data_IF_246650333036
#
_entry.id   IF_246650333036
#
_cell.length_a   1.000
_cell.length_b   1.000
_cell.length_c   1.000
_cell.angle_alpha   90.00
_cell.angle_beta   90.00
_cell.angle_gamma   90.00
#
_symmetry.space_group_name_H-M   'P 1'
#
loop_
_entity.id
_entity.type
_entity.pdbx_description
1 polymer ?
#
# COMPACT_ATOMS: atom_id res chain seq x y z
N UNK A 1 4.05 -1.40 58.35
CA UNK A 1 3.70 -1.53 56.66
C UNK A 1 3.09 -1.00 56.55
N UNK A 2 2.86 0.39 55.68
CA UNK A 2 1.84 1.29 55.75
C UNK A 2 1.19 1.07 54.58
N UNK A 3 -0.21 1.23 54.38
CA UNK A 3 -1.21 0.92 53.27
C UNK A 3 -1.30 2.00 52.74
N UNK A 4 -1.24 1.81 51.50
CA UNK A 4 -1.28 3.23 50.45
C UNK A 4 -2.72 3.33 50.15
N UNK A 5 -3.64 4.58 50.53
CA UNK A 5 -5.22 4.49 49.82
C UNK A 5 -5.10 5.38 48.69
N UNK A 6 -5.30 4.80 47.26
CA UNK A 6 -5.18 5.91 46.37
C UNK A 6 -6.45 6.54 45.80
N UNK A 7 -6.77 7.74 46.36
CA UNK A 7 -7.66 8.35 45.87
C UNK A 7 -7.38 8.57 44.59
N UNK A 8 -8.93 8.07 43.86
CA UNK A 8 -9.52 8.69 42.56
C UNK A 8 -10.60 9.77 42.45
N UNK A 9 -9.61 11.17 41.70
CA UNK A 9 -10.39 11.99 41.34
C UNK A 9 -11.16 11.84 40.13
N UNK A 10 -12.58 12.10 40.15
CA UNK A 10 -13.96 12.06 38.86
C UNK A 10 -12.91 12.86 37.63
N UNK A 11 -13.03 12.53 36.80
CA UNK A 11 -12.46 13.19 35.33
C UNK A 11 -13.83 13.94 35.22
N UNK A 12 -13.90 15.24 35.19
CA UNK A 12 -15.15 15.86 34.55
C UNK A 12 -15.43 15.68 33.37
N UNK A 13 -16.42 15.77 32.41
CA UNK A 13 -16.75 16.03 30.64
C UNK A 13 -17.27 16.89 30.55
N UNK A 14 -16.14 17.60 29.52
CA UNK A 14 -16.02 18.58 29.25
C UNK A 14 -16.75 18.38 27.77
N UNK A 15 -17.85 19.19 27.63
CA UNK A 15 -18.84 18.93 26.20
C UNK A 15 -18.02 19.69 25.56
N UNK A 16 -17.05 19.69 24.06
CA UNK A 16 -16.92 20.96 22.99
C UNK A 16 -18.41 21.50 22.87
N UNK A 17 -18.68 22.40 22.15
CA UNK A 17 -19.26 23.21 21.45
C UNK A 17 -19.24 23.02 20.22
N UNK A 18 -20.08 22.45 19.53
CA UNK A 18 -19.90 22.88 17.57
C UNK A 18 -20.06 24.09 17.30
N UNK A 19 -18.77 25.19 17.12
CA UNK A 19 -19.46 26.54 15.80
C UNK A 19 -18.19 26.52 15.01
N UNK A 20 -17.95 26.79 14.02
CA UNK A 20 -18.79 27.46 12.68
C UNK A 20 -18.11 27.28 11.65
N UNK A 21 -18.59 26.99 10.55
CA UNK A 21 -17.93 27.04 9.05
C UNK A 21 -17.38 28.22 8.64
N UNK A 22 -16.38 28.24 8.78
CA UNK A 22 -15.86 29.77 8.05
C UNK A 22 -15.80 29.83 6.15
N UNK A 23 -16.77 30.48 6.16
CA UNK A 23 -17.08 30.82 4.21
C UNK A 23 -15.68 31.25 3.90
N UNK A 24 -14.68 30.62 3.30
CA UNK A 24 -14.26 31.73 2.44
C UNK A 24 -14.89 31.32 1.05
N UNK A 25 -14.75 32.36 0.35
CA UNK A 25 -15.27 32.80 -0.88
C UNK A 25 -14.52 32.64 -1.57
N UNK A 26 -14.68 31.74 -3.16
CA UNK A 26 -14.01 31.65 -3.86
C UNK A 26 -14.28 33.03 -4.97
N UNK A 27 -13.44 34.15 -5.11
CA UNK A 27 -13.42 34.94 -6.09
C UNK A 27 -12.26 34.30 -6.94
N UNK A 28 -13.33 33.91 -8.31
CA UNK A 28 -12.75 33.57 -9.56
C UNK A 28 -13.66 33.32 -10.56
N UNK A 29 -13.59 34.67 -11.25
CA UNK A 29 -14.50 34.40 -12.73
C UNK A 29 -14.42 33.13 -13.46
N UNK A 30 -15.00 31.88 -13.75
CA UNK A 30 -15.40 31.87 -14.78
C UNK A 30 -16.57 32.00 -15.67
N UNK A 31 -16.05 31.90 -17.12
CA UNK A 31 -16.94 32.64 -18.09
C UNK A 31 -18.32 31.31 -17.87
N UNK A 32 -19.28 32.07 -17.81
CA UNK A 32 -20.80 31.57 -17.54
C UNK A 32 -21.43 30.96 -18.62
N UNK A 33 -21.39 29.98 -19.29
CA UNK A 33 -21.73 29.53 -20.69
C UNK A 33 -23.85 29.86 -20.04
N UNK A 34 -24.12 31.06 -20.57
CA UNK A 34 -25.50 31.14 -20.82
C UNK A 34 -26.14 30.70 -21.59
N UNK A 35 -25.85 29.52 -22.42
CA UNK A 35 -26.65 28.93 -23.41
C UNK A 35 -27.13 28.05 -23.27
N UNK A 36 -26.65 26.70 -22.00
CA UNK A 36 -26.75 25.54 -22.12
C UNK A 36 -27.55 25.74 -20.49
N UNK A 37 -29.05 25.43 -20.43
CA UNK A 37 -30.14 24.99 -19.54
C UNK A 37 -30.13 23.86 -19.35
N UNK A 38 -28.60 22.97 -19.66
CA UNK A 38 -29.07 21.47 -19.27
C UNK A 38 -28.70 21.11 -17.75
N UNK A 39 -29.39 20.64 -16.85
CA UNK A 39 -28.28 19.82 -16.11
C UNK A 39 -27.02 18.89 -15.99
N UNK A 40 -26.75 18.93 -17.21
CA UNK A 40 -25.21 18.40 -17.62
C UNK A 40 -23.94 19.12 -17.37
N UNK A 41 -24.13 20.85 -16.65
CA UNK A 41 -23.28 21.26 -16.43
C UNK A 41 -23.07 21.29 -15.49
N UNK A 42 -23.60 20.75 -14.44
CA UNK A 42 -23.65 20.88 -12.99
C UNK A 42 -22.88 20.20 -12.21
N UNK A 43 -22.52 18.74 -13.33
CA UNK A 43 -22.38 17.50 -12.96
C UNK A 43 -20.34 17.31 -13.07
N UNK A 44 -20.24 18.31 -13.89
CA UNK A 44 -18.33 18.30 -14.34
C UNK A 44 -17.59 18.00 -13.34
N UNK A 45 -17.48 18.87 -12.18
CA UNK A 45 -16.54 18.46 -11.17
C UNK A 45 -16.75 16.92 -10.77
N UNK A 46 -17.69 16.91 -10.73
CA UNK A 46 -18.26 15.29 -9.23
C UNK A 46 -17.38 13.97 -10.07
N UNK A 47 -17.66 13.97 -11.64
CA UNK A 47 -16.98 13.24 -12.43
C UNK A 47 -15.74 13.09 -12.47
N UNK A 48 -15.15 14.14 -12.34
CA UNK A 48 -13.41 14.20 -11.96
C UNK A 48 -13.01 13.73 -10.72
N UNK A 49 -13.96 14.00 -9.75
CA UNK A 49 -13.58 13.67 -8.32
C UNK A 49 -13.71 12.36 -8.17
N UNK A 50 -15.25 11.75 -8.75
CA UNK A 50 -14.96 10.42 -8.73
C UNK A 50 -14.13 9.26 -9.56
N UNK A 51 -13.61 9.98 -10.39
CA UNK A 51 -12.41 9.36 -11.15
C UNK A 51 -11.28 9.71 -10.32
N UNK A 52 -10.75 10.48 -9.52
CA UNK A 52 -9.57 10.25 -9.16
C UNK A 52 -10.16 9.33 -7.83
N UNK A 53 -10.95 9.66 -7.35
CA UNK A 53 -10.88 8.83 -5.70
C UNK A 53 -10.89 7.10 -6.22
N UNK A 54 -11.50 6.65 -7.18
CA UNK A 54 -10.90 5.44 -7.86
C UNK A 54 -10.03 5.12 -7.86
N UNK A 55 -8.93 5.92 -9.13
CA UNK A 55 -7.76 5.57 -8.88
C UNK A 55 -7.23 5.75 -7.36
N UNK A 56 -7.11 6.81 -6.57
CA UNK A 56 -6.65 6.55 -5.41
C UNK A 56 -6.94 5.49 -4.49
N UNK A 57 -8.27 5.10 -4.57
CA UNK A 57 -8.65 3.80 -3.91
C UNK A 57 -7.59 2.55 -4.98
N UNK A 58 -7.66 2.38 -6.17
CA UNK A 58 -6.78 1.11 -6.68
C UNK A 58 -5.29 1.49 -6.25
N UNK A 59 -4.82 2.59 -6.59
CA UNK A 59 -3.55 2.58 -6.20
C UNK A 59 -3.45 2.27 -4.80
N UNK A 60 -4.17 2.90 -3.75
CA UNK A 60 -3.78 2.18 -2.43
C UNK A 60 -3.94 0.54 -1.94
N UNK A 61 -5.27 -0.22 -2.79
CA UNK A 61 -5.50 -1.83 -3.27
C UNK A 61 -4.07 -2.19 -3.48
N UNK A 62 -3.34 -1.78 -4.34
CA UNK A 62 -1.85 -2.33 -4.61
C UNK A 62 -1.36 -2.05 -3.97
N UNK A 63 -0.65 -0.85 -3.35
CA UNK A 63 0.47 -0.86 -2.34
C UNK A 63 0.29 -1.96 -1.06
N UNK A 64 -0.96 -2.17 -0.67
CA UNK A 64 -1.65 -3.34 0.32
C UNK A 64 -0.98 -4.52 -0.19
N UNK A 65 -1.48 -5.34 -1.31
CA UNK A 65 -1.29 -6.09 -2.01
C UNK A 65 0.55 -6.29 -2.09
N UNK A 66 1.00 -5.37 -2.10
CA UNK A 66 2.56 -5.25 -2.78
C UNK A 66 3.34 -5.76 -0.91
N UNK A 67 2.54 -4.96 -0.50
CA UNK A 67 3.32 -5.03 1.05
C UNK A 67 2.73 -6.46 1.98
N UNK A 68 1.66 -6.96 1.14
CA UNK A 68 1.00 -8.64 1.99
C UNK A 68 2.09 -9.19 1.41
N UNK A 69 2.24 -9.36 0.10
CA UNK A 69 3.31 -10.55 -0.41
C UNK A 69 4.88 -10.20 -0.12
N UNK A 70 5.18 -8.85 -0.13
CA UNK A 70 7.08 -8.99 0.10
C UNK A 70 6.87 -9.92 1.31
N UNK A 71 5.84 -9.32 2.43
CA UNK A 71 6.25 -9.54 4.15
C UNK A 71 5.80 -11.67 4.48
N UNK A 72 5.09 -12.13 3.02
CA UNK A 72 5.04 -13.48 2.87
C UNK A 72 6.21 -13.89 2.09
N UNK A 73 6.37 -13.24 1.04
CA UNK A 73 7.35 -14.38 0.20
C UNK A 73 8.78 -14.42 0.48
N UNK A 74 9.23 -13.04 1.26
CA UNK A 74 10.91 -12.80 1.51
C UNK A 74 10.90 -13.39 3.01
N UNK A 75 9.94 -13.16 4.23
CA UNK A 75 10.29 -13.12 5.24
C UNK A 75 8.99 -14.55 6.01
N UNK A 76 7.77 -15.14 4.91
CA UNK A 76 7.71 -16.52 5.50
C UNK A 76 6.18 -16.17 6.40
N UNK A 77 5.83 -14.43 6.78
CA UNK A 77 5.29 -14.43 7.61
C UNK A 77 3.33 -14.56 6.82
N UNK A 78 2.43 -14.84 7.30
CA UNK A 78 1.20 -14.44 7.13
C UNK A 78 0.36 -14.23 8.16
N UNK A 79 -0.10 -13.27 7.72
CA UNK A 79 -1.33 -12.31 9.08
C UNK A 79 -2.34 -13.34 9.24
N UNK A 80 -2.24 -14.09 10.63
CA UNK A 80 -3.47 -14.73 11.92
C UNK A 80 -5.15 -14.08 11.45
N UNK A 81 -5.03 -12.86 11.31
CA UNK A 81 -6.26 -12.04 11.07
C UNK A 81 -6.68 -12.02 9.47
N UNK A 82 -7.75 -12.96 9.62
CA UNK A 82 -8.14 -13.16 7.73
C UNK A 82 -8.67 -11.19 8.13
N UNK A 83 -9.21 -10.99 6.78
CA UNK A 83 -10.16 -9.89 6.66
C UNK A 83 -11.34 -10.02 6.40
N UNK A 84 -12.10 -9.14 7.04
CA UNK A 84 -13.66 -8.98 7.28
C UNK A 84 -14.04 -8.26 5.97
N UNK A 85 -15.10 -8.96 5.46
CA UNK A 85 -15.91 -7.82 4.18
C UNK A 85 -16.24 -6.49 4.70
N UNK A 86 -16.34 -6.12 5.87
CA UNK A 86 -16.95 -5.19 6.15
C UNK A 86 -15.91 -3.76 6.03
N UNK A 87 -14.85 -3.57 5.95
CA UNK A 87 -13.88 -2.69 5.42
C UNK A 87 -13.62 -2.22 4.03
N UNK A 88 -14.59 -1.82 3.36
CA UNK A 88 -14.95 -0.94 2.57
C UNK A 88 -13.57 -0.61 1.49
N UNK A 89 -14.08 -1.84 0.86
CA UNK A 89 -13.39 -2.45 -0.39
C UNK A 89 -12.37 -3.39 -0.15
N UNK A 90 -12.60 -4.72 -0.12
CA UNK A 90 -11.45 -5.40 0.11
C UNK A 90 -10.25 -5.21 -0.51
N UNK A 91 -9.60 -4.85 0.05
CA UNK A 91 -8.12 -4.83 -0.91
C UNK A 91 -7.67 -6.22 -1.47
N UNK A 92 -8.15 -6.82 -1.80
CA UNK A 92 -7.98 -8.08 -2.04
C UNK A 92 -6.93 -9.11 -1.22
N UNK A 93 -6.62 -8.65 0.11
CA UNK A 93 -5.99 -8.94 1.20
C UNK A 93 -6.58 -10.33 1.54
N UNK A 94 -5.41 -11.51 1.74
CA UNK A 94 -5.79 -12.45 2.62
C UNK A 94 -5.75 -12.29 4.23
N UNK A 95 -5.39 -11.25 4.12
CA UNK A 95 -5.17 -10.43 6.28
C UNK A 95 -5.85 -9.37 5.94
N UNK A 96 -5.82 -9.00 7.63
CA UNK A 96 -6.40 -7.85 8.13
C UNK A 96 -5.47 -7.02 7.61
N UNK A 97 -5.95 -5.61 6.61
CA UNK A 97 -5.14 -4.64 6.11
C UNK A 97 -4.25 -3.88 7.19
N UNK A 98 -4.62 -3.56 8.39
CA UNK A 98 -4.27 -3.40 9.16
C UNK A 98 -2.90 -3.75 9.80
N UNK A 99 -3.42 -5.05 9.90
CA UNK A 99 -2.17 -6.20 10.45
C UNK A 99 -1.02 -6.16 9.30
N UNK A 100 -1.61 -6.09 8.13
CA UNK A 100 -0.76 -6.46 7.21
C UNK A 100 0.43 -5.47 7.01
N UNK A 101 0.18 -4.15 6.82
CA UNK A 101 0.39 -2.64 7.00
C UNK A 101 1.07 -2.85 8.43
N UNK A 102 1.17 -2.87 9.52
CA UNK A 102 2.01 -3.07 10.55
C UNK A 102 2.88 -3.88 10.34
N UNK A 103 3.01 -4.98 10.00
CA UNK A 103 3.79 -6.43 9.72
C UNK A 103 5.29 -5.96 8.75
N UNK A 104 4.53 -5.60 7.54
CA UNK A 104 5.38 -4.35 6.85
C UNK A 104 6.22 -3.37 7.11
N UNK A 105 5.69 -2.30 7.87
CA UNK A 105 6.45 -1.26 8.16
C UNK A 105 7.63 -1.54 9.82
N UNK A 106 6.98 -2.80 10.29
CA UNK A 106 7.93 -3.61 11.34
C UNK A 106 9.21 -3.96 10.60
N UNK A 107 9.20 -4.62 9.50
CA UNK A 107 10.48 -5.57 8.89
C UNK A 107 11.15 -3.96 8.23
N UNK A 108 10.23 -3.53 7.63
CA UNK A 108 10.90 -1.89 6.78
C UNK A 108 11.71 -1.32 7.75
N UNK A 109 11.42 -0.89 8.91
CA UNK A 109 11.82 0.01 9.97
C UNK A 109 13.02 -1.28 10.31
N UNK A 110 13.08 -2.37 10.57
CA UNK A 110 14.48 -3.20 11.26
C UNK A 110 15.66 -3.74 9.82
N UNK A 111 15.01 -3.33 8.46
CA UNK A 111 16.00 -3.46 7.60
C UNK A 111 16.55 -2.25 7.35
N UNK A 112 16.09 -1.20 7.41
CA UNK A 112 16.67 0.27 6.78
C UNK A 112 17.03 0.69 7.84
N UNK A 113 17.13 -0.24 9.80
CA UNK A 113 18.09 0.63 10.82
C UNK A 113 19.04 -0.38 10.52
N UNK A 114 19.01 -1.44 10.26
CA UNK A 114 20.25 -2.02 10.02
C UNK A 114 20.98 -1.60 8.90
N UNK A 115 20.33 -1.52 7.65
CA UNK A 115 21.54 -0.86 6.46
C UNK A 115 22.07 0.28 6.83
N UNK A 116 21.32 1.68 7.34
CA UNK A 116 21.59 2.70 8.17
C UNK A 116 22.86 2.36 8.75
N UNK A 117 23.34 1.53 9.86
CA UNK A 117 24.01 1.53 11.08
C UNK A 117 25.44 1.04 9.74
N UNK A 118 24.97 0.00 9.14
CA UNK A 118 26.54 -0.30 8.39
C UNK A 118 27.15 0.51 7.60
N UNK A 119 26.12 1.56 6.68
CA UNK A 119 26.46 2.84 5.70
C UNK A 119 27.25 4.00 6.86
N UNK A 120 26.77 4.15 8.10
CA UNK A 120 27.20 4.84 9.23
C UNK A 120 28.58 4.16 9.53
N UNK A 121 28.80 3.44 9.76
CA UNK A 121 29.93 2.77 10.03
C UNK A 121 31.19 2.03 8.75
N UNK A 122 30.84 2.51 7.79
CA UNK A 122 31.77 2.47 6.33
C UNK A 122 31.63 3.57 5.62
N UNK A 123 30.96 4.28 6.20
CA UNK A 123 31.48 5.83 5.38
C UNK A 123 30.59 5.84 4.34
N UNK A 124 29.19 4.83 4.09
CA UNK A 124 28.78 4.91 2.86
C UNK A 124 27.26 6.01 3.00
N UNK A 125 27.42 6.73 4.22
CA UNK A 125 26.05 7.53 4.41
C UNK A 125 24.81 7.93 3.09
N UNK A 126 26.14 8.85 3.03
CA UNK A 126 25.21 10.03 1.68
C UNK A 126 25.02 8.88 0.73
N UNK A 127 25.72 8.29 -0.21
CA UNK A 127 25.86 6.72 -1.01
C UNK A 127 24.18 5.95 -0.97
N UNK A 128 24.09 5.96 0.23
CA UNK A 128 22.69 4.98 0.44
C UNK A 128 21.35 6.02 0.87
N UNK A 129 21.82 7.20 1.42
CA UNK A 129 20.75 8.04 1.06
C UNK A 129 20.23 8.68 -0.21
N UNK A 130 21.25 9.07 -1.02
CA UNK A 130 20.92 9.22 -2.08
C UNK A 130 20.32 7.91 -3.21
N UNK A 131 20.43 6.81 -2.86
CA UNK A 131 20.13 5.66 -3.90
C UNK A 131 18.21 5.50 -2.70
N UNK A 132 18.26 5.80 -1.65
CA UNK A 132 16.50 5.41 -1.14
C UNK A 132 16.22 6.65 -1.03
N UNK A 133 16.55 7.85 -1.81
CA UNK A 133 15.68 8.88 -1.82
C UNK A 133 15.13 8.85 -3.50
N UNK A 134 16.14 8.15 -4.30
CA UNK A 134 15.97 7.98 -6.05
C UNK A 134 15.10 6.96 -5.59
N UNK A 135 15.29 5.71 -5.39
CA UNK A 135 13.84 4.50 -5.30
C UNK A 135 12.31 5.45 -4.72
N UNK A 136 12.62 6.26 -3.59
CA UNK A 136 11.32 6.98 -3.08
C UNK A 136 10.67 7.63 -4.43
N UNK A 137 11.38 8.40 -4.75
CA UNK A 137 10.88 9.22 -5.83
C UNK A 137 10.02 8.71 -7.10
N UNK A 138 11.07 8.06 -7.42
CA UNK A 138 10.82 7.02 -8.56
C UNK A 138 9.34 6.22 -8.18
N UNK A 139 9.32 5.69 -7.02
CA UNK A 139 8.12 4.90 -6.53
C UNK A 139 7.03 5.88 -6.73
N UNK A 140 7.22 7.26 -6.33
CA UNK A 140 6.05 8.39 -5.74
C UNK A 140 5.49 8.50 -7.67
N UNK A 141 6.69 8.89 -8.31
CA UNK A 141 6.01 9.23 -9.47
C UNK A 141 5.50 7.96 -10.77
N UNK A 142 6.00 6.73 -10.67
CA UNK A 142 5.60 5.72 -11.65
C UNK A 142 4.99 4.78 -10.69
N UNK A 143 4.88 4.83 -9.44
CA UNK A 143 4.18 3.24 -8.83
C UNK A 143 5.40 2.80 -8.17
N UNK A 144 4.56 1.34 -7.81
CA UNK A 144 5.68 0.82 -7.05
C UNK A 144 6.40 0.22 -8.11
N UNK A 145 7.94 0.50 -8.08
CA UNK A 145 9.27 -0.57 -8.86
C UNK A 145 8.99 -1.82 -8.99
N UNK A 146 8.13 -2.56 -9.96
CA UNK A 146 8.13 -3.95 -9.48
C UNK A 146 9.29 -4.52 -10.38
N UNK A 147 10.34 -4.21 -10.63
CA UNK A 147 11.29 -4.31 -11.17
C UNK A 147 12.53 -5.21 -10.55
N UNK A 148 11.99 -5.52 -9.59
CA UNK A 148 12.71 -6.58 -8.76
C UNK A 148 13.62 -7.74 -9.56
N UNK A 149 14.79 -7.98 -8.91
CA UNK A 149 14.76 -9.51 -9.42
C UNK A 149 14.15 -10.69 -9.13
N UNK A 150 13.99 -10.66 -7.67
CA UNK A 150 13.57 -11.71 -7.15
C UNK A 150 11.35 -11.41 -7.12
N UNK A 151 10.78 -10.40 -7.18
CA UNK A 151 9.42 -10.70 -7.25
C UNK A 151 9.29 -9.38 -8.21
N UNK A 152 8.91 -9.77 -9.52
CA UNK A 152 8.54 -9.13 -10.76
C UNK A 152 6.73 -9.30 -10.67
N UNK A 153 5.88 -8.46 -10.82
CA UNK A 153 4.78 -8.32 -10.84
C UNK A 153 3.86 -8.22 -12.23
N UNK A 154 5.02 -9.19 -13.24
CA UNK A 154 4.66 -8.91 -14.34
C UNK A 154 3.28 -9.33 -14.94
N UNK A 155 2.47 -8.55 -16.06
CA UNK A 155 1.51 -9.20 -16.27
C UNK A 155 0.29 -7.94 -15.93
N UNK A 156 -0.75 -8.72 -16.52
CA UNK A 156 -2.07 -7.91 -15.61
C UNK A 156 -2.63 -8.38 -14.27
N UNK A 157 -2.47 -6.95 -12.97
CA UNK A 157 -2.96 -7.54 -11.55
C UNK A 157 -4.53 -8.07 -11.52
N UNK A 158 -4.83 -9.25 -10.69
CA UNK A 158 -5.80 -9.86 -10.30
C UNK A 158 -6.78 -8.72 -10.21
N UNK A 159 -8.00 -8.64 -10.68
CA UNK A 159 -9.00 -8.10 -10.18
C UNK A 159 -10.36 -8.53 -10.27
N UNK A 160 -11.28 -8.48 -9.82
CA UNK A 160 -12.91 -9.15 -9.67
C UNK A 160 -13.65 -7.68 -9.85
N UNK A 161 -15.08 -8.96 -10.48
CA UNK A 161 -16.20 -7.51 -10.16
C UNK A 161 -16.62 -7.09 -8.74
N UNK A 162 -16.79 -6.21 -8.28
CA UNK A 162 -17.08 -5.17 -7.10
C UNK A 162 -17.24 -5.84 -5.93
N UNK A 163 -18.17 -7.45 -6.48
CA UNK A 163 -18.48 -8.34 -5.09
C UNK A 163 -18.56 -9.30 -5.41
N UNK A 164 -17.76 -10.01 -6.17
CA UNK A 164 -17.60 -10.93 -6.65
C UNK A 164 -15.91 -11.96 -6.55
N UNK A 165 -16.01 -13.44 -5.79
CA UNK A 165 -14.77 -13.95 -5.50
C UNK A 165 -13.85 -14.02 -6.54
N UNK A 166 -14.51 -14.33 -8.05
CA UNK A 166 -13.36 -14.50 -9.11
C UNK A 166 -12.83 -13.90 -9.46
N UNK A 167 -11.39 -14.18 -10.33
CA UNK A 167 -10.46 -13.21 -11.16
C UNK A 167 -10.88 -13.09 -12.48
N UNK A 168 -11.88 -11.72 -12.69
CA UNK A 168 -12.10 -11.32 -13.90
C UNK A 168 -10.94 -11.65 -15.21
N UNK A 169 -9.63 -11.28 -14.61
CA UNK A 169 -8.44 -11.70 -15.73
C UNK A 169 -7.65 -12.88 -15.90
N UNK A 170 -7.88 -14.00 -15.17
CA UNK A 170 -7.18 -14.93 -14.97
C UNK A 170 -8.19 -15.91 -15.06
N UNK A 171 -9.62 -16.14 -14.61
CA UNK A 171 -10.10 -16.84 -14.62
C UNK A 171 -10.37 -17.90 -13.59
N UNK A 172 -10.05 -17.60 -12.52
CA UNK A 172 -9.73 -18.23 -10.64
C UNK A 172 -11.01 -17.71 -9.95
N UNK A 173 -11.64 -18.73 -9.16
CA UNK A 173 -12.60 -18.70 -8.18
C UNK A 173 -12.72 -17.76 -7.51
N UNK A 174 -11.31 -17.55 -6.65
CA UNK A 174 -11.08 -16.68 -5.61
C UNK A 174 -9.96 -15.50 -6.25
N UNK A 175 -9.89 -14.55 -6.45
CA UNK A 175 -8.99 -13.48 -7.27
C UNK A 175 -8.08 -13.39 -6.04
N UNK A 176 -7.95 -13.28 -4.94
CA UNK A 176 -6.77 -13.47 -4.05
C UNK A 176 -5.78 -14.58 -4.29
N UNK A 177 -6.61 -15.57 -3.76
CA UNK A 177 -5.78 -16.87 -4.02
C UNK A 177 -4.86 -16.89 -5.42
N UNK A 178 -5.48 -16.78 -6.63
CA UNK A 178 -4.78 -16.06 -8.05
C UNK A 178 -3.78 -15.44 -7.68
N UNK A 179 -3.83 -14.55 -7.24
CA UNK A 179 -2.65 -13.66 -6.77
C UNK A 179 -1.51 -14.32 -5.91
N UNK A 180 -2.30 -14.82 -5.53
CA UNK A 180 -1.06 -15.22 -4.05
C UNK A 180 -0.13 -16.67 -4.90
N UNK A 181 -1.09 -17.39 -5.62
CA UNK A 181 -0.45 -18.71 -6.77
C UNK A 181 0.72 -18.08 -7.54
N UNK A 182 0.70 -16.96 -8.23
CA UNK A 182 1.11 -16.55 -9.69
C UNK A 182 2.11 -15.81 -8.81
N UNK A 183 1.75 -14.77 -7.77
CA UNK A 183 3.11 -14.46 -7.10
C UNK A 183 4.08 -15.35 -6.68
N UNK A 184 3.84 -16.76 -5.77
CA UNK A 184 4.42 -17.63 -5.67
C UNK A 184 5.02 -17.89 -6.68
N UNK A 185 4.62 -18.46 -7.79
CA UNK A 185 5.08 -19.31 -8.64
C UNK A 185 6.05 -18.32 -9.33
N UNK A 186 5.85 -16.85 -9.76
CA UNK A 186 6.69 -15.96 -10.25
C UNK A 186 8.29 -15.58 -9.02
N UNK A 187 7.74 -15.69 -8.00
CA UNK A 187 9.01 -15.52 -7.00
C UNK A 187 10.00 -16.78 -7.18
N UNK A 188 9.50 -18.04 -7.26
CA UNK A 188 9.99 -19.36 -7.08
C UNK A 188 10.83 -19.42 -8.59
N UNK A 189 9.87 -18.84 -9.61
CA UNK A 189 10.33 -19.25 -11.26
C UNK A 189 12.23 -18.44 -10.81
N UNK A 190 11.96 -16.60 -10.44
CA UNK A 190 12.73 -16.17 -9.92
C UNK A 190 14.26 -16.74 -9.36
N UNK A 191 13.62 -16.83 -8.50
CA UNK A 191 14.78 -17.39 -7.35
C UNK A 191 15.42 -18.82 -7.82
N UNK A 192 14.61 -19.67 -8.52
CA UNK A 192 15.46 -20.69 -8.75
C UNK A 192 16.54 -20.32 -10.29
N UNK A 193 16.04 -19.21 -10.79
CA UNK A 193 16.88 -18.41 -11.86
C UNK A 193 18.23 -17.68 -11.23
N UNK A 194 18.05 -16.85 -10.36
CA UNK A 194 19.29 -16.49 -9.29
C UNK A 194 20.22 -17.36 -8.39
N UNK A 195 19.50 -18.40 -8.14
CA UNK A 195 20.61 -19.62 -7.96
C UNK A 195 21.52 -20.40 -9.21
N UNK A 196 21.02 -20.50 -9.91
CA UNK A 196 21.58 -21.00 -11.24
C UNK A 196 22.33 -19.74 -12.06
N UNK A 197 22.36 -18.62 -12.22
CA UNK A 197 23.42 -17.87 -12.20
C UNK A 197 24.11 -17.88 -11.31
N UNK A 198 24.20 -17.89 -10.26
CA UNK A 198 24.90 -17.52 -8.80
C UNK A 198 25.93 -18.76 -8.88
N UNK A 199 25.12 -19.88 -9.54
CA UNK A 199 26.49 -21.01 -9.47
C UNK A 199 26.82 -21.27 -10.80
N UNK A 200 27.22 -19.90 -11.82
CA UNK A 200 27.74 -19.70 -13.31
C UNK A 200 29.11 -18.70 -12.74
N UNK A 201 29.16 -18.01 -11.72
CA UNK A 201 30.10 -16.94 -11.49
C UNK A 201 31.21 -17.56 -10.39
N UNK A 202 31.31 -18.98 -10.46
CA UNK A 202 32.27 -19.57 -9.17
C UNK A 202 33.15 -20.62 -9.82
N UNK A 203 32.75 -20.36 -11.57
CA UNK A 203 33.96 -20.78 -12.16
C UNK A 203 34.65 -20.54 -12.87
N UNK A 204 35.21 -19.28 -12.65
CA UNK A 204 36.21 -18.49 -12.46
C UNK A 204 37.07 -17.86 -11.22
N UNK A 205 37.89 -19.02 -10.46
CA UNK A 205 39.45 -18.43 -10.34
C UNK A 205 40.31 -19.66 -10.58
#
# INVERSE_FOLDING_TARGET
MPTVTARRQPRAAASRPRSAKRSASPSSDLPFCKKCDSLRCRNLPAHGKALKEQRDRKLARDVHQDAEMIVKLLFGWCAEKSQSKSNGTSAGLCGDKLHNQRAAVAVLLRLGEKEYIRAVQEGGLEELQQEISYIADAASEHGPLRSGKLINLGGDRCDNFEKLSPCTVHGHDDWRQCRAERMAANFAANLQRLENDGHHVQARL
#
